data_IF_289700358564
#
_entry.id   IF_289700358564
#
_cell.length_a   1.000
_cell.length_b   1.000
_cell.length_c   1.000
_cell.angle_alpha   90.00
_cell.angle_beta   90.00
_cell.angle_gamma   90.00
#
_symmetry.space_group_name_H-M   'P 1'
#
loop_
_entity.id
_entity.type
_entity.pdbx_description
1 polymer ?
#
# COMPACT_ATOMS: atom_id res chain seq x y z
N UNK A 1 -3.17 -4.49 -9.49
CA UNK A 1 -3.41 -3.65 -8.94
C UNK A 1 -4.85 -3.61 -8.14
N UNK A 2 -6.25 -3.96 -8.57
CA UNK A 2 -7.49 -3.99 -7.68
C UNK A 2 -7.19 -5.48 -6.41
N UNK A 3 -6.66 -6.57 -6.94
CA UNK A 3 -6.77 -7.52 -6.41
C UNK A 3 -5.39 -7.49 -5.08
N UNK A 4 -4.84 -6.20 -5.73
CA UNK A 4 -3.63 -6.42 -4.67
C UNK A 4 -4.00 -5.43 -3.57
N UNK A 5 -4.60 -4.54 -4.13
CA UNK A 5 -5.21 -3.73 -2.92
C UNK A 5 -6.06 -4.09 -1.95
N UNK A 6 -7.13 -4.67 -2.33
CA UNK A 6 -8.44 -5.32 -1.43
C UNK A 6 -7.31 -6.48 -0.30
N UNK A 7 -6.06 -7.33 -0.70
CA UNK A 7 -5.12 -7.69 0.11
C UNK A 7 -4.96 -7.01 0.96
N UNK A 8 -4.33 -5.97 0.47
CA UNK A 8 -3.76 -4.89 1.70
C UNK A 8 -4.76 -4.28 2.34
N UNK A 9 -6.08 -4.10 2.21
CA UNK A 9 -7.22 -3.77 3.16
C UNK A 9 -7.27 -5.01 4.23
N UNK A 10 -7.11 -6.32 3.27
CA UNK A 10 -7.35 -7.55 4.27
C UNK A 10 -6.65 -7.69 5.43
N UNK A 11 -5.33 -7.28 4.92
CA UNK A 11 -4.30 -7.15 6.12
C UNK A 11 -4.17 -6.26 6.91
N UNK A 12 -4.08 -5.50 6.67
CA UNK A 12 -4.73 -4.18 7.23
C UNK A 12 -5.27 -4.19 7.96
N UNK A 13 -6.91 -4.63 8.17
CA UNK A 13 -7.74 -5.36 8.94
C UNK A 13 -7.49 -6.30 10.15
N UNK A 14 -6.59 -7.46 9.25
CA UNK A 14 -6.12 -8.15 10.40
C UNK A 14 -5.16 -7.98 11.35
N UNK A 15 -4.22 -6.76 10.92
CA UNK A 15 -3.12 -6.42 11.95
C UNK A 15 -4.31 -5.25 12.76
N UNK A 16 -5.02 -4.45 12.64
CA UNK A 16 -5.92 -4.15 13.41
C UNK A 16 -6.42 -5.09 14.48
N UNK A 17 -7.26 -6.09 14.09
CA UNK A 17 -8.38 -7.00 14.81
C UNK A 17 -7.65 -8.13 15.42
N UNK A 18 -6.40 -8.47 15.19
CA UNK A 18 -5.50 -9.48 15.95
C UNK A 18 -5.32 -9.46 16.98
N UNK A 19 -4.97 -10.24 17.88
CA UNK A 19 -4.65 -10.60 19.83
C UNK A 19 -2.99 -9.72 19.40
N UNK A 20 -2.71 -9.34 20.62
CA UNK A 20 -1.46 -8.45 20.67
C UNK A 20 -0.15 -9.63 20.51
N UNK A 21 -0.18 -10.65 20.89
CA UNK A 21 0.73 -12.00 20.44
C UNK A 21 0.69 -12.01 19.14
N UNK A 22 -0.69 -11.62 18.13
CA UNK A 22 -0.15 -12.30 17.05
C UNK A 22 -0.31 -11.43 16.26
N UNK A 23 0.36 -9.80 16.83
CA UNK A 23 0.81 -8.22 15.77
C UNK A 23 1.78 -8.56 15.39
N UNK A 24 2.95 -9.24 15.63
CA UNK A 24 4.39 -9.14 14.83
C UNK A 24 3.71 -10.00 13.66
N UNK A 25 3.63 -11.31 13.84
CA UNK A 25 3.42 -12.00 12.47
C UNK A 25 2.50 -11.28 11.63
N UNK A 26 1.05 -10.42 12.01
CA UNK A 26 0.16 -10.04 10.67
C UNK A 26 1.21 -8.53 10.70
N UNK A 27 1.81 -8.16 10.76
CA UNK A 27 2.84 -6.72 10.76
C UNK A 27 3.77 -7.20 9.54
N UNK A 28 4.55 -8.96 9.67
CA UNK A 28 5.84 -8.94 9.27
C UNK A 28 5.06 -9.65 7.81
N UNK A 29 3.83 -10.00 7.62
CA UNK A 29 2.35 -10.15 6.44
C UNK A 29 2.52 -9.22 5.31
N UNK A 30 1.91 -8.37 6.25
CA UNK A 30 1.85 -6.78 5.74
C UNK A 30 2.77 -5.91 5.29
N UNK A 31 4.14 -6.46 5.80
CA UNK A 31 5.64 -5.95 4.73
C UNK A 31 5.80 -6.49 3.94
N UNK A 32 5.59 -7.68 4.05
CA UNK A 32 5.50 -8.48 2.80
C UNK A 32 5.26 -8.30 1.28
N UNK A 33 3.56 -8.03 1.96
CA UNK A 33 2.59 -7.33 0.37
C UNK A 33 3.26 -6.24 0.38
N UNK A 34 3.25 -5.13 1.20
CA UNK A 34 3.55 -4.02 0.51
C UNK A 34 4.47 -3.87 -0.28
N UNK A 35 6.40 -4.52 0.50
CA UNK A 35 7.24 -4.71 -0.57
C UNK A 35 7.27 -5.57 -1.77
N UNK A 36 6.59 -6.21 -1.82
CA UNK A 36 5.91 -6.93 -3.53
C UNK A 36 4.87 -6.23 -4.00
N UNK A 37 4.10 -5.09 -3.65
CA UNK A 37 3.06 -4.26 -4.08
C UNK A 37 3.98 -3.17 -5.17
N UNK A 38 5.08 -2.92 -3.94
CA UNK A 38 5.48 -1.39 -4.11
C UNK A 38 6.35 -1.62 -5.21
N UNK A 39 7.26 -3.02 -5.03
CA UNK A 39 8.03 -3.27 -5.96
C UNK A 39 7.87 -3.66 -7.34
N UNK A 40 6.91 -3.89 -7.84
CA UNK A 40 6.10 -4.25 -8.95
C UNK A 40 5.78 -2.91 -9.68
N UNK A 41 5.16 -1.87 -8.95
CA UNK A 41 5.28 -0.65 -9.17
C UNK A 41 6.66 0.25 -9.70
N UNK A 42 7.48 0.11 -8.69
CA UNK A 42 9.08 0.05 -8.89
C UNK A 42 9.36 -0.08 -10.43
N UNK A 43 9.09 -1.25 -10.95
CA UNK A 43 9.78 -1.56 -11.66
C UNK A 43 9.00 -1.39 -13.05
N UNK A 44 7.16 -1.11 -12.74
CA UNK A 44 6.84 -0.89 -13.56
C UNK A 44 7.19 0.67 -14.52
N UNK A 45 7.26 1.47 -13.06
CA UNK A 45 7.47 3.62 -13.70
C UNK A 45 9.21 3.25 -13.83
N UNK A 46 10.35 2.36 -13.59
CA UNK A 46 11.44 2.44 -14.01
C UNK A 46 11.50 2.14 -15.65
N UNK A 47 10.82 0.83 -15.93
CA UNK A 47 11.13 0.03 -17.24
C UNK A 47 10.21 1.36 -18.44
N UNK A 48 9.13 1.89 -17.70
CA UNK A 48 8.12 3.16 -18.79
C UNK A 48 8.25 3.81 -18.20
N UNK A 49 9.97 4.48 -17.85
CA UNK A 49 10.14 5.69 -17.85
C UNK A 49 8.85 6.68 -17.26
N UNK A 50 7.74 6.20 -16.36
CA UNK A 50 6.85 7.14 -15.92
C UNK A 50 7.29 8.60 -15.42
N UNK A 51 6.39 9.50 -15.86
CA UNK A 51 7.16 10.42 -15.36
C UNK A 51 7.19 11.13 -13.69
N UNK A 52 6.10 10.46 -12.95
CA UNK A 52 6.39 11.46 -11.00
C UNK A 52 6.85 9.86 -10.85
N UNK A 53 8.02 9.13 -11.14
CA UNK A 53 9.01 7.80 -10.71
C UNK A 53 9.28 8.16 -9.36
N UNK A 54 10.02 9.21 -9.85
CA UNK A 54 10.78 9.49 -8.44
C UNK A 54 10.33 10.04 -7.16
N UNK A 55 8.85 10.76 -7.07
CA UNK A 55 8.27 11.11 -5.76
C UNK A 55 7.60 9.82 -5.70
N UNK A 56 7.14 8.88 -6.33
CA UNK A 56 6.28 7.83 -5.63
C UNK A 56 6.88 6.43 -5.39
N UNK A 57 8.04 6.59 -6.06
CA UNK A 57 9.43 5.58 -5.10
C UNK A 57 9.63 6.05 -3.78
N UNK A 58 9.60 6.94 -3.63
CA UNK A 58 10.05 7.98 -2.57
C UNK A 58 8.60 7.46 -1.14
N UNK A 59 7.93 8.03 -1.61
CA UNK A 59 7.10 7.40 -0.84
C UNK A 59 7.05 5.85 -0.28
N UNK A 60 6.80 5.18 -1.40
CA UNK A 60 7.19 3.78 -1.10
C UNK A 60 8.47 2.93 -0.52
N UNK A 61 9.62 3.85 -0.48
CA UNK A 61 10.39 3.59 0.51
C UNK A 61 10.28 4.41 2.18
N UNK A 62 9.78 5.17 2.15
CA UNK A 62 9.38 5.90 3.44
C UNK A 62 8.43 5.04 4.26
N UNK A 63 7.09 4.25 3.47
CA UNK A 63 6.27 3.48 4.45
C UNK A 63 7.39 2.14 4.71
N UNK A 64 8.12 1.44 3.91
CA UNK A 64 8.66 0.33 4.01
C UNK A 64 9.95 0.37 4.76
N UNK A 65 10.34 1.92 5.00
CA UNK A 65 11.62 2.17 6.62
C UNK A 65 10.68 2.20 7.57
N UNK A 66 9.58 2.57 7.73
CA UNK A 66 8.39 2.75 8.71
C UNK A 66 7.93 1.66 9.36
N UNK A 67 7.80 0.55 8.34
CA UNK A 67 7.60 -0.61 8.79
C UNK A 67 8.59 -1.71 9.06
N UNK A 68 10.11 -1.45 8.59
CA UNK A 68 10.69 -2.03 9.45
C UNK A 68 11.11 -1.41 10.69
N UNK A 69 11.14 0.06 10.78
CA UNK A 69 11.00 0.48 12.64
C UNK A 69 10.17 0.12 13.41
N UNK A 70 8.93 -0.51 12.68
CA UNK A 70 7.68 -0.66 13.94
C UNK A 70 8.23 -1.95 13.86
N UNK A 71 8.36 -2.94 13.04
CA UNK A 71 8.66 -4.13 13.54
C UNK A 71 9.18 -4.45 14.65
N UNK A 72 10.70 -4.00 14.21
CA UNK A 72 11.51 -3.68 15.73
C UNK A 72 11.51 -3.48 16.87
N UNK A 73 10.20 -2.74 17.03
CA UNK A 73 9.87 -2.19 18.26
C UNK A 73 8.75 -2.73 18.99
N UNK A 74 7.47 -3.07 17.65
CA UNK A 74 6.64 -4.36 18.35
C UNK A 74 7.52 -5.83 18.94
N UNK A 75 8.36 -6.01 18.04
CA UNK A 75 9.31 -7.29 18.94
C UNK A 75 9.78 -7.06 19.68
N UNK A 76 9.75 -5.73 20.40
CA UNK A 76 10.17 -5.47 22.26
C UNK A 76 9.02 -5.66 22.63
N UNK A 77 8.23 -6.25 22.85
CA UNK A 77 6.54 -5.31 23.18
C UNK A 77 5.93 -4.17 22.73
N UNK A 78 6.63 -3.34 21.87
CA UNK A 78 5.71 -2.01 21.75
C UNK A 78 4.39 -2.13 20.75
N UNK A 79 3.40 -3.13 21.12
CA UNK A 79 2.33 -2.86 20.65
C UNK A 79 1.52 -2.30 20.37
N UNK A 80 1.58 -1.22 20.64
CA UNK A 80 0.71 0.53 20.44
C UNK A 80 1.56 0.65 19.24
N UNK A 81 2.20 1.10 19.12
CA UNK A 81 3.41 1.22 18.02
C UNK A 81 2.84 0.60 16.63
N UNK A 82 2.63 -0.02 16.82
CA UNK A 82 2.39 -1.31 15.22
C UNK A 82 1.03 -1.50 15.68
N UNK A 83 0.09 -1.47 15.96
CA UNK A 83 -1.55 -0.76 15.89
C UNK A 83 -1.87 0.82 15.52
N UNK A 84 -0.80 1.69 15.69
CA UNK A 84 -0.73 2.89 15.28
C UNK A 84 -0.15 3.08 13.78
N UNK A 85 0.53 2.41 13.43
CA UNK A 85 1.33 1.89 12.36
C UNK A 85 0.02 1.71 11.29
N UNK A 86 -0.51 0.57 12.05
CA UNK A 86 -1.71 -0.37 11.06
C UNK A 86 -3.17 0.92 10.22
N UNK A 87 -3.17 1.45 11.67
CA UNK A 87 -3.96 2.61 11.42
C UNK A 87 -3.63 3.40 10.52
N UNK A 88 -2.91 4.36 10.56
CA UNK A 88 -2.65 5.42 9.90
C UNK A 88 -2.15 4.28 7.85
N UNK A 89 -1.68 3.15 8.22
CA UNK A 89 -1.76 2.46 7.14
C UNK A 89 -3.20 2.62 6.40
N UNK A 90 -4.45 2.07 7.25
CA UNK A 90 -5.58 2.17 6.62
C UNK A 90 -6.06 3.55 6.09
N UNK A 91 -5.86 4.86 6.69
CA UNK A 91 -5.90 6.46 6.15
C UNK A 91 -5.47 6.74 5.19
N UNK A 92 -3.98 6.27 5.28
CA UNK A 92 -3.08 6.91 3.91
C UNK A 92 -3.48 6.10 2.99
N UNK A 93 -3.46 5.09 2.41
CA UNK A 93 -3.27 4.33 1.35
C UNK A 93 -4.77 4.46 0.25
N UNK A 94 -5.82 4.57 0.65
CA UNK A 94 -6.67 5.23 -0.10
C UNK A 94 -6.82 6.43 -0.80
N UNK A 95 -5.86 7.42 -0.60
CA UNK A 95 -5.68 8.71 -1.09
C UNK A 95 -3.99 8.36 -2.01
N UNK A 96 -3.41 7.32 -1.38
CA UNK A 96 -2.46 7.01 -2.58
C UNK A 96 -2.44 6.60 -3.53
N UNK A 97 -3.31 5.29 -3.51
CA UNK A 97 -4.26 4.65 -4.68
C UNK A 97 -4.89 5.38 -5.44
N UNK A 98 -5.93 6.51 -5.02
CA UNK A 98 -6.68 7.12 -5.71
C UNK A 98 -5.75 7.96 -7.24
N UNK A 99 -4.63 8.85 -6.37
CA UNK A 99 -3.91 9.56 -6.92
C UNK A 99 -2.52 9.03 -7.68
N UNK A 100 -1.82 8.12 -7.09
CA UNK A 100 -0.58 7.89 -7.74
C UNK A 100 -0.29 6.48 -8.54
N UNK A 101 -1.09 5.30 -7.76
CA UNK A 101 -0.97 4.05 -8.43
C UNK A 101 -2.52 3.73 -9.71
N UNK A 102 -3.30 5.01 -9.43
CA UNK A 102 -4.41 5.09 -10.80
C UNK A 102 -3.72 5.99 -11.82
N UNK A 103 -2.62 6.63 -11.34
CA UNK A 103 -1.78 7.41 -12.53
C UNK A 103 -0.79 6.13 -13.31
N UNK A 104 -0.33 5.12 -12.60
CA UNK A 104 0.34 4.10 -13.16
C UNK A 104 -0.29 3.26 -14.29
N UNK A 105 -1.11 3.21 -13.67
CA UNK A 105 -2.33 2.02 -13.88
C UNK A 105 -2.81 2.36 -15.79
N UNK A 106 -3.18 4.08 -15.53
CA UNK A 106 -3.87 4.51 -16.47
C UNK A 106 -2.28 4.55 -17.83
N UNK A 107 -1.31 4.93 -17.39
CA UNK A 107 -0.32 4.93 -18.12
C UNK A 107 0.18 3.85 -18.60
N UNK A 108 0.05 2.44 -17.71
CA UNK A 108 0.24 1.12 -18.29
C UNK A 108 -0.66 0.61 -19.81
N UNK A 109 -2.08 0.47 -19.11
CA UNK A 109 -3.25 0.50 -19.81
C UNK A 109 -2.58 1.51 -21.31
N UNK A 110 -2.32 2.66 -21.59
CA UNK A 110 -2.34 3.32 -22.15
C UNK A 110 -1.13 2.89 -23.57
N UNK A 111 -0.28 2.46 -22.80
CA UNK A 111 1.19 1.64 -23.39
C UNK A 111 0.69 0.10 -24.04
N UNK A 112 -0.30 -0.36 -23.16
CA UNK A 112 -0.47 -1.66 -23.37
C UNK A 112 -1.77 -2.06 -24.60
N UNK A 113 -2.71 -0.60 -24.91
CA UNK A 113 -3.86 -0.73 -25.85
C UNK A 113 -4.51 0.29 -26.12
N UNK A 114 -3.40 1.35 -26.24
CA UNK A 114 -3.73 2.59 -27.14
C UNK A 114 -4.51 3.65 -26.28
N UNK A 115 -5.26 2.90 -25.44
CA UNK A 115 -6.69 4.07 -24.83
C UNK A 115 -6.38 4.12 -23.21
N UNK A 116 -7.54 5.16 -22.43
CA UNK A 116 -7.17 5.70 -21.52
C UNK A 116 -8.47 4.22 -20.76
N UNK A 117 -8.30 4.11 -19.28
CA UNK A 117 -8.87 3.12 -18.62
C UNK A 117 -9.85 4.19 -18.00
N UNK A 118 -11.33 3.92 -17.71
CA UNK A 118 -12.17 4.27 -17.56
C UNK A 118 -12.16 3.85 -15.83
N UNK A 119 -12.23 5.18 -14.79
CA UNK A 119 -11.82 4.88 -13.41
C UNK A 119 -13.99 5.13 -13.22
N UNK A 120 -14.28 4.42 -12.35
CA UNK A 120 -15.75 4.78 -12.01
C UNK A 120 -15.63 4.81 -10.27
N UNK A 121 -15.56 5.26 -9.49
CA UNK A 121 -16.13 5.61 -8.48
C UNK A 121 -16.96 5.43 -7.84
N UNK A 122 -17.41 4.57 -6.52
CA UNK A 122 -18.30 4.42 -5.92
C UNK A 122 -19.01 5.64 -4.96
N UNK A 123 -19.79 6.08 -5.25
CA UNK A 123 -20.57 7.05 -4.58
C UNK A 123 -20.84 6.49 -3.04
N UNK A 124 -20.67 7.16 -2.21
CA UNK A 124 -20.63 7.02 -1.15
C UNK A 124 -22.31 6.85 -0.36
N UNK A 125 -23.24 5.83 -0.15
CA UNK A 125 -24.61 5.24 0.24
C UNK A 125 -24.72 6.71 1.04
N UNK A 126 -25.41 7.65 1.43
CA UNK A 126 -26.31 8.52 2.26
C UNK A 126 -27.06 8.00 3.28
N UNK A 127 -26.76 6.65 4.38
CA UNK A 127 -27.45 6.83 5.38
C UNK A 127 -27.86 7.69 6.55
#
# INVERSE_FOLDING_TARGET
>A
MDAVHAEFDELVGRALACPDDALLPCLERLREHLLAHFGQEDDWMRKTAFPAADCHIDEHGKVLASADQVLALVARGDVAIGRSFAAELEHWFPGHADYLDSALAAWMCKRQFGGKPVVLHRRPSHA
#
